data_IF_806773811711
#
_entry.id   IF_806773811711
#
_cell.length_a   1.000
_cell.length_b   1.000
_cell.length_c   1.000
_cell.angle_alpha   90.00
_cell.angle_beta   90.00
_cell.angle_gamma   90.00
#
_symmetry.space_group_name_H-M   'P 1'
#
loop_
_entity.id
_entity.type
_entity.pdbx_description
1 polymer ?
#
# COMPACT_ATOMS: atom_id res chain seq x y z
N UNK A 1 -68.82 -35.97 -19.19
CA UNK A 1 -67.95 -35.45 -17.58
C UNK A 1 -67.03 -34.18 -18.61
N UNK A 2 -66.95 -33.04 -18.20
CA UNK A 2 -66.61 -31.91 -18.20
C UNK A 2 -64.94 -31.87 -17.99
N UNK A 3 -64.32 -31.63 -18.78
CA UNK A 3 -62.58 -31.44 -18.63
C UNK A 3 -62.50 -29.21 -18.07
N UNK A 4 -61.85 -29.05 -17.14
CA UNK A 4 -61.71 -27.98 -17.00
C UNK A 4 -60.26 -27.40 -17.59
N UNK A 5 -60.17 -26.16 -17.69
CA UNK A 5 -59.13 -25.23 -18.09
C UNK A 5 -57.87 -25.59 -17.97
N UNK A 6 -57.55 -26.12 -16.75
CA UNK A 6 -55.83 -26.56 -16.07
C UNK A 6 -55.36 -27.77 -16.37
N UNK A 7 -56.15 -28.80 -17.23
CA UNK A 7 -55.61 -30.26 -17.45
C UNK A 7 -55.21 -30.42 -18.66
N UNK A 8 -54.07 -28.93 -19.48
CA UNK A 8 -53.15 -29.58 -20.56
C UNK A 8 -52.12 -28.80 -20.26
N UNK A 9 -50.98 -29.35 -20.40
CA UNK A 9 -49.31 -28.75 -20.68
C UNK A 9 -49.34 -28.34 -21.70
N UNK A 10 -49.16 -26.86 -21.15
CA UNK A 10 -48.50 -26.06 -22.65
C UNK A 10 -48.30 -24.83 -21.62
N UNK A 11 -47.61 -24.32 -21.20
CA UNK A 11 -47.92 -22.79 -20.21
C UNK A 11 -46.54 -23.15 -19.72
N UNK A 12 -45.81 -22.09 -20.29
CA UNK A 12 -44.34 -21.08 -19.91
C UNK A 12 -44.70 -20.22 -18.62
N UNK A 13 -44.29 -21.20 -17.54
CA UNK A 13 -44.24 -19.88 -16.31
C UNK A 13 -43.05 -19.21 -16.74
N UNK A 14 -42.67 -18.00 -16.36
CA UNK A 14 -41.61 -17.26 -16.76
C UNK A 14 -40.92 -17.40 -15.11
N UNK A 15 -40.30 -18.76 -14.83
CA UNK A 15 -39.74 -18.57 -13.56
C UNK A 15 -38.21 -18.28 -13.80
N UNK A 16 -38.09 -16.93 -13.22
CA UNK A 16 -37.27 -16.00 -12.97
C UNK A 16 -36.15 -16.34 -12.38
N UNK A 17 -35.20 -17.51 -12.86
CA UNK A 17 -34.18 -18.51 -13.03
C UNK A 17 -32.78 -17.16 -13.60
N UNK A 18 -32.34 -16.69 -12.75
CA UNK A 18 -30.91 -16.54 -12.20
C UNK A 18 -29.96 -17.10 -13.77
N UNK A 19 -29.75 -15.94 -14.43
CA UNK A 19 -29.31 -16.65 -15.90
C UNK A 19 -27.45 -17.64 -15.36
N UNK A 20 -27.40 -18.28 -15.76
CA UNK A 20 -26.28 -19.12 -16.03
C UNK A 20 -24.95 -17.88 -16.46
N UNK A 21 -24.29 -17.41 -16.38
CA UNK A 21 -23.26 -16.66 -16.80
C UNK A 21 -22.93 -17.27 -18.16
N UNK A 22 -23.07 -17.10 -19.10
CA UNK A 22 -22.74 -17.24 -20.15
C UNK A 22 -20.80 -17.43 -20.18
N UNK A 23 -20.06 -18.55 -20.29
CA UNK A 23 -18.51 -18.25 -20.45
C UNK A 23 -17.78 -17.73 -21.69
N UNK A 24 -17.45 -16.66 -21.52
CA UNK A 24 -16.49 -15.71 -22.97
C UNK A 24 -15.36 -17.19 -23.35
N UNK A 25 -15.66 -17.02 -24.65
CA UNK A 25 -14.70 -18.33 -25.38
C UNK A 25 -14.34 -16.98 -26.17
N UNK A 26 -13.03 -17.44 -26.88
CA UNK A 26 -11.63 -16.85 -27.31
C UNK A 26 -11.28 -15.61 -26.92
N UNK A 27 -9.91 -16.55 -25.58
CA UNK A 27 -8.70 -16.10 -26.14
C UNK A 27 -7.86 -16.82 -26.49
N UNK A 28 -6.96 -16.55 -27.25
CA UNK A 28 -6.07 -17.26 -28.00
C UNK A 28 -5.16 -18.24 -27.06
N UNK A 29 -5.02 -19.74 -27.67
CA UNK A 29 -3.74 -19.98 -26.63
C UNK A 29 -2.51 -20.13 -27.00
N UNK A 30 -2.16 -19.77 -25.99
CA UNK A 30 -0.66 -19.86 -25.57
C UNK A 30 -0.45 -21.41 -24.94
N UNK A 31 -0.39 -22.20 -25.57
CA UNK A 31 -0.32 -23.53 -24.67
C UNK A 31 1.00 -23.07 -23.97
N UNK A 32 0.97 -23.05 -22.67
CA UNK A 32 1.93 -23.87 -21.61
C UNK A 32 1.56 -24.96 -21.04
N UNK A 33 1.88 -26.31 -21.62
CA UNK A 33 1.88 -27.35 -20.87
C UNK A 33 3.23 -27.52 -19.69
N UNK A 34 2.93 -27.44 -18.34
CA UNK A 34 4.24 -27.27 -17.78
C UNK A 34 3.47 -27.19 -15.98
N UNK A 35 3.36 -28.21 -15.36
CA UNK A 35 3.31 -29.21 -14.68
C UNK A 35 3.77 -28.16 -13.41
N UNK A 36 2.33 -28.18 -12.26
CA UNK A 36 2.26 -27.32 -11.15
C UNK A 36 4.10 -26.91 -10.21
N UNK A 37 4.52 -26.03 -10.69
CA UNK A 37 4.82 -25.31 -9.39
C UNK A 37 4.00 -24.09 -8.77
N UNK A 38 3.85 -24.52 -7.48
CA UNK A 38 3.47 -23.57 -6.58
C UNK A 38 4.00 -21.98 -6.78
N UNK A 39 3.36 -21.40 -7.98
CA UNK A 39 3.62 -20.04 -8.56
C UNK A 39 4.32 -19.25 -6.96
N UNK A 40 5.20 -19.11 -6.44
CA UNK A 40 5.35 -17.98 -5.09
C UNK A 40 4.86 -16.65 -6.02
N UNK A 41 4.12 -15.89 -5.38
CA UNK A 41 3.64 -14.86 -6.15
C UNK A 41 4.77 -13.93 -6.46
N UNK A 42 4.87 -14.10 -8.15
CA UNK A 42 5.79 -13.27 -8.76
C UNK A 42 6.26 -12.37 -8.43
N UNK A 43 7.22 -11.61 -7.96
CA UNK A 43 8.18 -10.98 -7.66
C UNK A 43 8.10 -9.45 -7.91
N UNK A 44 7.66 -8.49 -7.23
CA UNK A 44 7.16 -7.11 -8.37
C UNK A 44 7.85 -6.47 -9.25
N UNK A 45 7.12 -5.69 -10.41
CA UNK A 45 8.25 -5.08 -11.63
C UNK A 45 9.15 -4.30 -11.04
N UNK A 46 9.28 -3.37 -9.23
CA UNK A 46 10.46 -2.71 -9.09
C UNK A 46 11.79 -3.33 -8.34
N UNK A 47 11.00 -4.63 -8.09
CA UNK A 47 12.67 -5.35 -7.54
C UNK A 47 12.98 -6.28 -8.80
N UNK A 48 12.22 -6.80 -9.90
CA UNK A 48 12.79 -7.35 -11.08
C UNK A 48 13.58 -6.74 -11.82
N UNK A 49 13.30 -5.06 -11.72
CA UNK A 49 13.80 -3.69 -11.89
C UNK A 49 15.16 -3.94 -11.85
N UNK A 50 15.51 -3.59 -10.50
CA UNK A 50 16.54 -3.70 -9.24
C UNK A 50 17.56 -4.48 -9.32
N UNK A 51 16.97 -5.85 -9.46
CA UNK A 51 17.46 -7.17 -9.93
C UNK A 51 18.29 -7.21 -11.51
N UNK A 52 17.80 -6.72 -12.15
CA UNK A 52 18.26 -6.61 -13.56
C UNK A 52 19.40 -5.67 -13.45
N UNK A 53 19.16 -4.69 -12.85
CA UNK A 53 20.59 -3.40 -13.23
C UNK A 53 21.55 -4.07 -12.28
N UNK A 54 20.98 -4.44 -10.72
CA UNK A 54 22.42 -5.25 -9.99
C UNK A 54 23.14 -6.34 -10.80
N UNK A 55 22.34 -7.23 -11.62
CA UNK A 55 22.97 -8.52 -12.72
C UNK A 55 24.02 -7.64 -13.77
N UNK A 56 23.52 -6.67 -14.10
CA UNK A 56 24.38 -6.04 -15.26
C UNK A 56 25.51 -4.88 -14.56
N UNK A 57 25.23 -4.55 -13.65
CA UNK A 57 26.46 -3.91 -12.98
C UNK A 57 27.82 -4.83 -12.71
N UNK A 58 26.96 -6.21 -11.99
CA UNK A 58 28.18 -7.37 -12.04
C UNK A 58 28.95 -8.03 -12.90
N UNK A 59 27.58 -8.06 -14.02
CA UNK A 59 28.49 -9.13 -15.35
C UNK A 59 29.06 -7.77 -16.49
N UNK A 60 28.58 -6.82 -16.61
CA UNK A 60 29.01 -6.28 -17.32
C UNK A 60 30.83 -5.16 -16.55
N UNK A 61 31.66 -4.77 -17.65
CA UNK A 61 33.33 -4.79 -16.87
C UNK A 61 32.96 -2.74 -17.51
N UNK A 62 31.56 -2.41 -18.01
CA UNK A 62 31.59 -1.00 -18.23
C UNK A 62 32.18 -0.08 -19.86
N UNK A 63 32.65 -1.12 -20.18
CA UNK A 63 32.97 -0.82 -21.52
C UNK A 63 32.63 -0.59 -22.80
N UNK A 64 31.18 -1.85 -22.25
CA UNK A 64 30.14 -2.63 -23.87
C UNK A 64 29.51 -1.40 -23.80
N UNK A 65 29.18 -1.20 -24.98
CA UNK A 65 27.94 -0.39 -25.71
C UNK A 65 26.50 -0.57 -25.17
N UNK A 66 25.79 0.20 -25.28
CA UNK A 66 24.66 0.08 -24.82
C UNK A 66 23.92 -0.48 -26.64
N UNK A 67 23.21 -1.42 -26.75
CA UNK A 67 22.86 -2.04 -27.75
C UNK A 67 21.61 -1.89 -28.53
N UNK A 68 20.84 -0.44 -27.43
CA UNK A 68 20.07 0.00 -27.92
C UNK A 68 20.74 1.71 -28.20
N UNK A 69 21.87 1.83 -28.10
CA UNK A 69 22.45 2.81 -28.90
C UNK A 69 22.90 4.02 -27.74
N UNK A 70 22.45 3.89 -26.34
CA UNK A 70 22.30 4.48 -25.69
C UNK A 70 21.45 6.06 -25.78
N UNK A 71 21.27 6.74 -25.13
CA UNK A 71 20.63 8.25 -24.77
C UNK A 71 21.43 9.27 -25.19
N UNK A 72 21.09 10.13 -26.24
CA UNK A 72 21.49 11.21 -26.75
C UNK A 72 19.96 12.40 -27.02
N UNK A 73 19.89 12.74 -25.66
CA UNK A 73 18.65 13.50 -25.13
C UNK A 73 17.99 14.12 -26.44
N UNK A 74 18.85 14.67 -27.00
CA UNK A 74 18.42 15.91 -28.33
C UNK A 74 17.48 16.87 -28.08
N UNK A 75 17.48 17.56 -26.60
CA UNK A 75 16.39 18.52 -26.03
C UNK A 75 15.15 17.63 -25.62
N UNK A 76 14.94 16.44 -25.62
CA UNK A 76 14.27 15.89 -24.78
C UNK A 76 13.62 15.39 -23.33
N UNK A 77 12.75 15.72 -22.72
CA UNK A 77 13.06 15.89 -21.32
C UNK A 77 13.20 14.03 -20.93
N UNK A 78 14.21 13.99 -20.06
CA UNK A 78 14.39 12.39 -19.33
C UNK A 78 14.74 13.07 -17.80
N UNK A 79 14.02 12.17 -17.17
CA UNK A 79 14.82 11.87 -15.54
C UNK A 79 16.33 11.63 -15.27
N UNK A 80 16.84 12.39 -14.27
CA UNK A 80 17.96 12.20 -14.25
C UNK A 80 18.49 10.65 -13.83
N UNK A 81 19.79 9.87 -14.62
CA UNK A 81 20.13 8.63 -13.79
C UNK A 81 20.43 8.50 -12.69
N UNK A 82 19.42 7.94 -11.59
CA UNK A 82 19.55 8.04 -10.06
C UNK A 82 21.04 7.36 -9.87
N UNK A 83 21.55 6.83 -10.18
CA UNK A 83 22.71 6.30 -10.32
C UNK A 83 23.86 6.58 -10.59
N UNK A 84 24.03 7.00 -11.85
CA UNK A 84 25.15 7.95 -12.48
C UNK A 84 24.83 8.78 -13.44
N UNK A 85 24.22 10.07 -12.86
CA UNK A 85 23.95 11.56 -13.56
C UNK A 85 24.96 12.07 -14.18
N UNK A 86 26.22 11.59 -13.98
CA UNK A 86 27.10 12.72 -14.89
C UNK A 86 28.91 11.79 -15.30
N UNK A 87 29.05 11.82 -16.42
CA UNK A 87 29.87 10.98 -17.27
C UNK A 87 31.38 11.71 -16.75
N UNK A 88 31.74 10.98 -15.91
CA UNK A 88 33.68 12.01 -15.47
C UNK A 88 34.29 12.25 -16.50
N UNK A 89 34.50 11.14 -17.87
CA UNK A 89 35.28 11.73 -18.67
C UNK A 89 35.13 12.71 -19.70
N UNK A 90 33.47 12.81 -19.77
CA UNK A 90 33.74 13.64 -20.93
C UNK A 90 32.38 15.08 -20.48
N UNK A 91 31.86 14.60 -19.33
CA UNK A 91 30.97 15.94 -18.42
C UNK A 91 29.51 15.69 -19.08
N UNK A 92 29.23 14.95 -19.67
CA UNK A 92 27.80 14.69 -20.42
C UNK A 92 26.71 14.26 -18.88
N UNK A 93 26.37 14.79 -19.04
CA UNK A 93 24.49 14.77 -18.22
C UNK A 93 23.91 13.04 -18.72
N UNK A 94 23.86 11.96 -17.79
CA UNK A 94 22.81 11.22 -18.01
C UNK A 94 21.73 10.83 -17.78
N UNK A 95 20.66 10.69 -18.39
CA UNK A 95 19.80 10.28 -18.36
C UNK A 95 19.33 8.59 -17.56
N UNK A 96 17.92 8.39 -16.95
CA UNK A 96 17.31 7.89 -16.97
C UNK A 96 17.33 6.11 -17.54
N UNK A 97 17.57 6.52 -19.11
CA UNK A 97 18.05 5.54 -20.04
C UNK A 97 18.89 4.93 -20.46
N UNK A 98 20.07 5.92 -19.67
CA UNK A 98 21.69 5.62 -19.87
C UNK A 98 21.25 5.06 -18.36
N UNK A 99 21.83 3.38 -18.71
CA UNK A 99 22.40 2.30 -17.64
C UNK A 99 23.74 2.98 -17.18
N UNK A 100 24.04 2.83 -16.14
CA UNK A 100 25.37 2.72 -15.42
C UNK A 100 26.24 1.69 -15.39
N UNK A 101 25.97 0.66 -16.27
CA UNK A 101 27.01 -0.53 -16.83
C UNK A 101 27.58 -0.40 -17.81
N UNK A 102 26.73 0.09 -19.01
CA UNK A 102 27.24 0.83 -20.16
C UNK A 102 28.39 1.62 -20.60
N UNK A 103 29.32 1.37 -21.50
CA UNK A 103 30.38 3.03 -21.56
C UNK A 103 28.72 4.12 -22.42
N UNK A 104 30.13 5.26 -21.55
CA UNK A 104 29.58 6.39 -21.97
C UNK A 104 28.89 6.66 -23.83
N UNK A 105 27.75 7.49 -24.19
CA UNK A 105 27.29 7.21 -25.30
C UNK A 105 28.78 8.12 -26.45
N UNK A 106 28.77 9.13 -25.70
CA UNK A 106 29.62 10.09 -26.29
C UNK A 106 31.03 9.81 -26.45
N UNK A 107 31.81 9.95 -25.45
CA UNK A 107 33.33 9.68 -25.39
C UNK A 107 33.54 7.60 -24.85
N UNK A 108 32.68 7.08 -25.22
CA UNK A 108 33.07 5.40 -24.46
C UNK A 108 33.74 4.85 -23.30
N UNK A 109 34.20 6.05 -22.69
CA UNK A 109 34.91 5.72 -21.32
C UNK A 109 33.62 4.95 -20.16
N UNK A 110 33.90 4.05 -19.47
CA UNK A 110 33.95 3.58 -18.51
C UNK A 110 33.15 4.64 -17.14
N UNK A 111 31.73 4.58 -17.16
CA UNK A 111 30.61 5.55 -16.08
C UNK A 111 31.07 5.27 -15.23
N UNK A 112 31.37 3.97 -14.81
CA UNK A 112 31.94 3.66 -12.86
C UNK A 112 33.11 2.90 -12.69
N UNK A 113 34.20 3.52 -12.00
CA UNK A 113 35.12 2.96 -11.83
C UNK A 113 34.87 1.69 -11.01
N UNK A 114 35.92 0.76 -11.14
CA UNK A 114 35.73 -0.56 -10.49
C UNK A 114 35.11 -0.40 -8.58
N UNK A 115 35.58 0.64 -8.33
CA UNK A 115 35.54 1.13 -6.56
C UNK A 115 33.84 1.33 -6.41
N UNK A 116 33.81 2.21 -7.64
CA UNK A 116 31.99 2.80 -8.05
C UNK A 116 31.43 1.72 -7.97
N UNK A 117 31.77 0.56 -8.77
CA UNK A 117 30.64 -0.39 -9.24
C UNK A 117 30.71 -1.38 -8.17
N UNK A 118 31.45 -2.06 -7.06
CA UNK A 118 31.27 -2.36 -5.94
C UNK A 118 30.81 -1.72 -4.69
N UNK A 119 30.64 -1.04 -5.05
CA UNK A 119 29.75 0.20 -3.90
C UNK A 119 28.27 0.59 -4.14
N UNK A 120 28.47 0.69 -5.74
CA UNK A 120 26.75 0.44 -6.34
C UNK A 120 26.32 -1.07 -6.00
N UNK A 121 26.97 -1.94 -6.44
CA UNK A 121 26.26 -3.23 -6.50
C UNK A 121 25.96 -3.55 -4.81
N UNK A 122 26.62 -2.68 -3.58
CA UNK A 122 26.39 -2.83 -2.24
C UNK A 122 24.73 -2.41 -1.83
N UNK A 123 24.60 -1.19 -2.49
CA UNK A 123 23.86 0.00 -2.52
C UNK A 123 22.35 -0.68 -3.37
N UNK A 124 22.79 -1.38 -4.35
CA UNK A 124 21.78 -2.19 -5.14
C UNK A 124 21.61 -3.10 -4.44
N UNK A 125 21.96 -4.07 -3.88
CA UNK A 125 21.83 -5.14 -2.78
C UNK A 125 20.53 -4.74 -1.50
N UNK A 126 20.87 -3.42 -0.89
CA UNK A 126 20.31 -3.02 0.36
C UNK A 126 19.10 -2.47 -0.43
N UNK A 127 18.82 -1.55 -1.51
CA UNK A 127 17.53 -1.45 -1.93
C UNK A 127 17.23 -2.27 -2.28
N UNK A 128 17.34 -3.54 -2.99
CA UNK A 128 16.66 -4.64 -2.99
C UNK A 128 15.91 -5.52 -1.78
N UNK A 129 16.93 -5.32 -0.63
CA UNK A 129 16.02 -6.00 0.77
C UNK A 129 15.49 -5.74 1.26
N UNK A 130 15.65 -3.87 1.45
CA UNK A 130 14.36 -2.80 1.74
C UNK A 130 12.81 -3.33 0.95
N UNK A 131 12.94 -3.27 -0.54
CA UNK A 131 12.17 -3.38 -1.40
C UNK A 131 11.40 -4.67 -0.85
N UNK A 132 11.87 -5.86 -0.26
CA UNK A 132 11.27 -6.97 -0.87
C UNK A 132 10.81 -7.41 1.02
N UNK A 133 11.23 -6.16 1.92
CA UNK A 133 10.67 -5.97 3.30
C UNK A 133 9.43 -5.12 3.20
N UNK A 134 9.07 -4.32 2.79
CA UNK A 134 8.35 -3.28 2.18
C UNK A 134 7.15 -4.29 1.44
N UNK A 135 7.73 -5.14 0.66
CA UNK A 135 6.55 -5.61 0.06
C UNK A 135 5.48 -7.25 0.73
N UNK A 136 6.80 -7.51 1.73
CA UNK A 136 5.99 -8.62 2.43
C UNK A 136 5.46 -7.55 3.47
N UNK A 137 5.79 -6.90 4.41
CA UNK A 137 4.78 -5.83 5.02
C UNK A 137 3.64 -5.30 4.56
N UNK A 138 3.56 -5.09 3.32
CA UNK A 138 2.81 -4.75 2.71
C UNK A 138 1.22 -5.67 2.70
N UNK A 139 1.73 -7.00 2.00
CA UNK A 139 1.14 -8.38 2.01
C UNK A 139 0.59 -8.12 3.13
N UNK A 140 1.11 -8.60 4.82
CA UNK A 140 0.65 -9.06 5.71
C UNK A 140 -0.09 -7.77 6.07
N UNK A 141 0.12 -6.56 5.99
CA UNK A 141 -1.25 -6.00 6.45
C UNK A 141 -2.50 -5.78 5.40
N UNK A 142 -1.92 -6.20 3.95
CA UNK A 142 -3.56 -6.32 3.02
C UNK A 142 -4.13 -7.95 3.81
N UNK A 143 -3.64 -8.71 4.08
CA UNK A 143 -4.07 -10.19 5.14
C UNK A 143 -4.54 -9.56 6.07
N UNK A 144 -3.87 -9.01 7.06
CA UNK A 144 -4.84 -8.59 7.96
C UNK A 144 -5.96 -7.75 7.60
N UNK A 145 -5.92 -7.20 6.89
CA UNK A 145 -7.13 -6.40 6.89
C UNK A 145 -8.60 -7.10 6.17
N UNK A 146 -7.57 -8.31 5.01
CA UNK A 146 -8.31 -9.07 4.59
C UNK A 146 -9.57 -9.84 6.31
N UNK A 147 -8.86 -10.18 6.54
CA UNK A 147 -9.18 -10.88 7.75
C UNK A 147 -10.38 -9.97 9.22
N UNK A 148 -9.73 -8.74 9.21
CA UNK A 148 -10.59 -8.03 9.71
C UNK A 148 -11.69 -7.66 9.01
N UNK A 149 -12.56 -7.74 7.65
CA UNK A 149 -12.95 -6.98 6.71
C UNK A 149 -14.06 -8.67 6.96
N UNK A 150 -13.37 -10.22 6.72
CA UNK A 150 -14.62 -10.65 6.78
C UNK A 150 -15.10 -11.46 8.28
N UNK A 151 -14.40 -10.78 9.01
CA UNK A 151 -14.81 -10.36 10.67
C UNK A 151 -16.21 -9.50 10.95
N UNK A 152 -15.89 -8.68 9.64
CA UNK A 152 -16.52 -7.18 10.21
C UNK A 152 -18.24 -7.52 9.47
N UNK A 153 -19.20 -7.48 10.62
CA UNK A 153 -20.59 -7.61 10.08
C UNK A 153 -20.41 -6.20 8.75
N UNK A 154 -21.39 -6.43 7.80
CA UNK A 154 -21.61 -5.15 6.75
C UNK A 154 -22.45 -4.05 7.84
N UNK A 155 -21.87 -2.64 7.75
CA UNK A 155 -22.20 -1.23 8.60
C UNK A 155 -23.27 -1.17 7.04
N UNK A 156 -24.82 -1.17 7.21
CA UNK A 156 -25.61 -0.78 6.73
C UNK A 156 -25.28 0.97 7.02
N UNK A 157 -25.66 1.69 6.03
CA UNK A 157 -25.25 2.95 5.84
C UNK A 157 -26.51 3.40 6.55
N UNK A 158 -26.45 4.06 7.73
CA UNK A 158 -27.82 4.50 8.29
C UNK A 158 -27.36 4.90 9.84
N UNK A 159 -26.22 4.47 10.39
CA UNK A 159 -26.49 4.27 11.70
C UNK A 159 -24.96 5.61 11.64
N UNK A 160 -25.28 6.67 11.67
CA UNK A 160 -24.17 8.25 12.02
C UNK A 160 -23.54 8.03 13.67
N UNK A 161 -22.25 7.91 13.14
CA UNK A 161 -21.24 8.31 14.62
C UNK A 161 -19.94 8.01 14.33
N UNK A 162 -19.06 8.84 14.79
CA UNK A 162 -17.92 8.15 14.36
C UNK A 162 -17.22 7.48 15.83
N UNK A 163 -16.71 6.72 16.28
CA UNK A 163 -16.34 6.44 17.54
C UNK A 163 -14.92 6.01 17.35
N UNK A 164 -14.40 6.90 17.16
CA UNK A 164 -12.70 7.31 17.41
C UNK A 164 -12.45 7.26 18.96
N UNK A 165 -11.76 6.25 19.63
CA UNK A 165 -11.57 5.94 21.08
C UNK A 165 -12.45 4.97 21.31
N UNK A 166 -12.15 3.75 22.11
CA UNK A 166 -12.42 2.79 23.06
C UNK A 166 -11.72 1.51 23.66
N UNK A 167 -10.37 1.80 23.56
CA UNK A 167 -9.45 0.57 24.48
C UNK A 167 -9.99 0.40 26.09
N UNK A 168 -11.62 0.33 26.26
CA UNK A 168 -11.59 0.08 28.10
C UNK A 168 -12.38 -1.10 28.15
N UNK A 169 -12.30 -1.98 29.44
CA UNK A 169 -12.79 -3.16 29.72
C UNK A 169 -14.48 -2.28 29.33
N UNK A 170 -15.12 -3.66 28.55
CA UNK A 170 -16.55 -3.50 28.22
C UNK A 170 -17.51 -3.61 30.10
N UNK A 171 -17.77 -2.72 30.53
CA UNK A 171 -18.93 -2.68 31.27
C UNK A 171 -20.09 -3.79 30.85
N UNK A 172 -20.02 -4.37 31.89
CA UNK A 172 -21.47 -5.68 31.79
C UNK A 172 -22.25 -4.96 31.38
N UNK A 173 -23.29 -5.14 30.18
CA UNK A 173 -24.10 -4.62 30.06
C UNK A 173 -25.67 -5.41 30.32
N UNK A 174 -26.86 -5.16 31.13
CA UNK A 174 -27.72 -6.20 31.48
C UNK A 174 -28.07 -6.95 30.58
N UNK A 175 -27.48 -8.19 30.32
CA UNK A 175 -27.81 -9.18 29.35
C UNK A 175 -28.87 -9.93 30.03
N UNK A 176 -30.28 -9.63 29.36
CA UNK A 176 -31.39 -10.03 29.65
C UNK A 176 -31.32 -10.69 28.48
N UNK A 177 -31.25 -12.36 29.02
CA UNK A 177 -31.36 -13.50 28.22
C UNK A 177 -32.76 -14.04 27.54
N UNK A 178 -33.14 -13.72 27.09
CA UNK A 178 -34.73 -14.30 26.43
C UNK A 178 -34.76 -15.74 25.83
N UNK A 179 -34.63 -16.86 26.65
CA UNK A 179 -34.82 -18.01 26.05
C UNK A 179 -35.72 -18.79 25.47
N UNK A 180 -35.74 -19.43 24.43
CA UNK A 180 -36.85 -19.66 23.57
C UNK A 180 -36.83 -21.04 23.79
N UNK A 181 -37.75 -21.86 24.62
CA UNK A 181 -38.03 -23.41 24.94
C UNK A 181 -38.85 -23.81 24.29
N UNK A 182 -38.69 -24.71 23.54
CA UNK A 182 -39.40 -25.54 22.19
C UNK A 182 -39.80 -26.74 23.55
N UNK A 183 -41.37 -27.47 23.23
CA UNK A 183 -41.51 -28.34 24.17
C UNK A 183 -41.59 -29.42 22.79
N UNK A 184 -40.95 -30.71 22.62
CA UNK A 184 -40.76 -31.32 21.64
C UNK A 184 -42.37 -32.56 21.93
N UNK A 185 -42.91 -32.57 23.02
CA UNK A 185 -44.58 -33.11 23.06
C UNK A 185 -45.59 -32.17 22.53
N UNK A 186 -45.18 -30.71 22.24
CA UNK A 186 -46.61 -30.03 21.87
C UNK A 186 -46.14 -29.31 21.14
N UNK A 187 -45.32 -29.09 20.52
CA UNK A 187 -44.55 -27.99 19.52
C UNK A 187 -44.96 -26.57 19.17
N UNK A 188 -45.09 -26.74 21.04
CA UNK A 188 -45.42 -25.04 21.48
C UNK A 188 -43.83 -23.93 21.95
N UNK A 189 -43.86 -23.06 21.31
CA UNK A 189 -42.54 -22.35 22.13
C UNK A 189 -42.94 -21.78 23.57
N UNK A 190 -41.94 -21.60 24.29
CA UNK A 190 -42.50 -21.18 25.56
C UNK A 190 -41.60 -19.82 25.89
N UNK A 191 -41.55 -18.88 25.99
CA UNK A 191 -40.59 -17.58 26.07
C UNK A 191 -40.27 -17.49 27.27
N UNK A 192 -39.25 -17.87 28.00
CA UNK A 192 -38.65 -17.15 29.51
C UNK A 192 -38.04 -16.18 29.22
N UNK A 193 -38.07 -14.55 30.13
CA UNK A 193 -37.57 -13.97 30.15
C UNK A 193 -36.33 -13.51 31.97
N UNK A 194 -35.10 -13.84 31.80
CA UNK A 194 -34.77 -13.38 32.92
C UNK A 194 -34.05 -12.50 33.17
N UNK A 195 -34.42 -11.37 33.83
CA UNK A 195 -33.77 -10.14 34.59
C UNK A 195 -32.66 -10.01 35.69
N UNK A 196 -31.52 -10.23 35.50
CA UNK A 196 -30.80 -10.54 36.92
C UNK A 196 -30.64 -8.89 37.10
N UNK A 197 -30.59 -7.82 38.00
CA UNK A 197 -30.35 -6.88 37.97
C UNK A 197 -29.05 -7.02 39.34
N UNK A 198 -28.08 -6.58 38.74
CA UNK A 198 -26.33 -5.97 39.91
C UNK A 198 -27.04 -4.89 40.59
N UNK A 199 -26.95 -5.47 42.06
CA UNK A 199 -26.39 -4.59 43.09
C UNK A 199 -25.79 -3.41 42.76
N UNK A 200 -26.23 -2.23 42.74
CA UNK A 200 -25.00 -1.39 42.96
C UNK A 200 -23.97 -0.92 43.98
N UNK A 201 -22.72 -1.41 44.44
CA UNK A 201 -21.71 -1.17 45.04
C UNK A 201 -20.67 0.10 44.52
N UNK A 202 -21.32 1.19 45.16
CA UNK A 202 -20.38 2.33 45.16
C UNK A 202 -18.85 1.99 44.93
N UNK A 203 -17.82 2.55 44.75
CA UNK A 203 -16.72 2.85 45.37
C UNK A 203 -16.14 3.86 45.94
N UNK A 204 -15.39 3.92 47.05
CA UNK A 204 -14.81 5.00 47.71
C UNK A 204 -13.47 5.50 47.24
N UNK A 205 -13.13 6.75 48.02
CA UNK A 205 -12.21 7.61 47.65
C UNK A 205 -10.87 6.94 46.35
N UNK A 206 -11.15 8.54 46.07
CA UNK A 206 -10.05 9.76 46.15
C UNK A 206 -8.73 9.48 46.73
N UNK A 207 -7.69 9.15 46.15
CA UNK A 207 -5.89 9.33 46.34
C UNK A 207 -5.52 10.14 44.85
N UNK A 208 -4.54 10.56 46.05
CA UNK A 208 -4.05 11.79 45.11
C UNK A 208 -3.07 11.73 43.57
N UNK A 209 -3.02 12.78 43.21
CA UNK A 209 -2.58 12.94 41.91
C UNK A 209 -0.82 13.55 42.44
N UNK A 210 0.39 12.56 41.69
CA UNK A 210 1.53 12.82 42.15
C UNK A 210 1.61 13.97 40.41
N UNK A 211 2.03 14.97 40.46
CA UNK A 211 2.33 15.86 39.46
C UNK A 211 3.78 15.92 39.53
N UNK A 212 4.01 15.18 38.32
CA UNK A 212 5.51 15.00 37.76
C UNK A 212 5.54 16.16 36.91
N UNK A 213 6.26 17.30 37.72
CA UNK A 213 7.16 18.64 36.50
C UNK A 213 7.70 18.22 35.39
N UNK A 214 6.67 17.97 34.06
CA UNK A 214 7.11 17.99 32.86
C UNK A 214 8.09 18.99 32.66
N UNK A 215 9.17 19.95 32.52
CA UNK A 215 9.82 20.68 32.03
C UNK A 215 9.76 20.55 30.85
N UNK A 216 8.48 21.68 30.24
CA UNK A 216 7.78 21.92 28.99
C UNK A 216 9.20 23.29 28.44
N UNK A 217 9.50 23.17 27.23
CA UNK A 217 10.22 23.98 26.63
C UNK A 217 9.30 24.38 25.96
N UNK A 218 9.95 25.93 26.12
CA UNK A 218 8.90 27.31 26.02
C UNK A 218 8.79 27.49 24.02
N UNK A 219 7.00 27.48 23.69
CA UNK A 219 7.54 27.64 22.62
C UNK A 219 7.90 28.80 21.71
N UNK A 220 8.28 27.72 20.32
CA UNK A 220 9.46 29.04 19.77
C UNK A 220 8.39 30.30 19.19
N UNK A 221 9.23 31.45 19.48
CA UNK A 221 8.56 32.70 19.13
C UNK A 221 7.48 32.96 18.08
N UNK A 222 6.85 32.75 17.44
CA UNK A 222 5.53 33.05 16.66
C UNK A 222 5.88 33.85 15.49
N UNK A 223 7.00 35.01 15.35
CA UNK A 223 7.36 35.73 14.43
C UNK A 223 8.90 35.17 14.10
N UNK A 224 8.72 34.61 13.03
CA UNK A 224 10.12 34.77 12.38
C UNK A 224 10.35 35.68 11.77
N UNK A 225 11.59 36.46 11.62
CA UNK A 225 12.40 37.86 10.64
C UNK A 225 11.94 37.49 9.68
N UNK A 226 11.52 37.58 9.00
CA UNK A 226 11.52 37.86 7.25
C UNK A 226 11.90 39.19 6.90
N UNK A 227 12.59 38.71 6.04
CA UNK A 227 13.55 40.21 5.69
C UNK A 227 12.04 41.23 5.18
N UNK A 228 12.27 42.09 5.94
CA UNK A 228 10.81 43.21 5.40
C UNK A 228 11.04 43.38 3.99
N UNK A 229 12.40 42.93 3.01
CA UNK A 229 12.28 44.21 1.38
C UNK A 229 11.59 43.22 0.50
N UNK A 230 11.13 44.12 -0.10
CA UNK A 230 10.12 43.81 -1.81
C UNK A 230 11.16 42.86 -2.33
N UNK A 231 10.91 41.71 -3.28
CA UNK A 231 11.85 41.34 -3.64
C UNK A 231 12.21 42.19 -4.93
N UNK A 232 13.15 43.01 -5.32
CA UNK A 232 13.40 43.54 -6.73
C UNK A 232 13.52 42.75 -7.75
N UNK A 233 12.42 42.68 -8.59
CA UNK A 233 12.54 42.37 -9.82
C UNK A 233 13.59 42.48 -10.91
N UNK A 234 14.24 43.20 -10.76
CA UNK A 234 15.51 43.44 -11.64
C UNK A 234 16.41 42.76 -11.18
N UNK A 235 16.55 42.45 -9.85
CA UNK A 235 17.88 41.67 -8.67
C UNK A 235 17.29 40.74 -7.88
N UNK A 236 16.95 39.76 -8.58
CA UNK A 236 15.71 39.01 -7.07
C UNK A 236 17.28 37.82 -6.44
N UNK A 237 18.25 37.85 -6.52
CA UNK A 237 19.17 37.45 -5.88
C UNK A 237 20.01 38.58 -4.92
N UNK A 238 19.51 39.89 -5.21
CA UNK A 238 20.25 40.93 -3.93
C UNK A 238 19.36 40.57 -2.73
N UNK A 239 18.56 39.78 -2.10
CA UNK A 239 17.99 39.01 -1.10
C UNK A 239 18.47 38.34 -0.22
N UNK A 240 19.76 37.52 -0.56
CA UNK A 240 20.36 36.66 -0.33
C UNK A 240 21.72 37.23 0.16
N UNK A 241 22.09 38.43 -0.16
CA UNK A 241 22.98 39.56 0.91
C UNK A 241 23.37 39.18 2.04
N UNK A 242 22.83 38.71 3.11
CA UNK A 242 22.90 38.49 4.56
C UNK A 242 24.15 39.32 4.83
N UNK A 243 23.97 40.43 5.23
CA UNK A 243 24.94 41.87 5.58
C UNK A 243 24.91 41.22 6.70
N UNK A 244 26.23 40.63 7.14
CA UNK A 244 27.01 39.98 8.46
C UNK A 244 26.96 41.15 8.92
N UNK A 245 26.42 41.13 10.56
CA UNK A 245 26.94 42.30 11.41
C UNK A 245 28.12 42.70 11.83
#
# INVERSE_FOLDING_TARGET
>A
MRRTAWSKAAGSVPSDRLRPAQRPQSVPQKQNQGKGKTQEPSKSKAIRKLESLAEGVRKSFGKEKDPNGGCFCQAREHDLSPYTAICRGCGLILCAINLPYYACPHCSAALLSDIARSSLSARLDEEISKQVAKEEEERLRVAQQARDAEGAFPVLLGSTTPSVLSSMPSRPTAQTHKILSLNSKTKKYTVSSYTNTPVSSRPASRAESEVEEVHRVAAPPKEVDFVKRTPDRKHPWNNMRMEAP
#
